data_IF_102152158546
#
_entry.id   IF_102152158546
#
_cell.length_a   1.000
_cell.length_b   1.000
_cell.length_c   1.000
_cell.angle_alpha   90.00
_cell.angle_beta   90.00
_cell.angle_gamma   90.00
#
_symmetry.space_group_name_H-M   'P 1'
#
loop_
_entity.id
_entity.type
_entity.pdbx_description
1 polymer ?
#
# COMPACT_ATOMS: atom_id res chain seq x y z
N UNK A 1 4.73 -16.29 19.23
CA UNK A 1 6.15 -16.83 18.61
C UNK A 1 5.69 -17.61 17.48
N UNK A 2 4.48 -18.36 17.50
CA UNK A 2 4.39 -19.38 16.53
C UNK A 2 3.16 -18.70 15.75
N UNK A 3 2.10 -18.08 16.11
CA UNK A 3 1.03 -17.43 15.10
C UNK A 3 1.74 -16.90 14.27
N UNK A 4 2.59 -15.91 14.21
CA UNK A 4 2.93 -14.65 13.29
C UNK A 4 3.34 -15.48 12.05
N UNK A 5 3.66 -16.01 11.80
CA UNK A 5 4.19 -17.15 10.32
C UNK A 5 2.60 -17.66 9.51
N UNK A 6 1.96 -17.95 10.22
CA UNK A 6 0.38 -18.00 10.15
C UNK A 6 -0.74 -17.43 9.14
N UNK A 7 -0.24 -16.09 10.10
CA UNK A 7 -1.11 -14.91 9.60
C UNK A 7 -0.81 -14.26 8.22
N UNK A 8 0.52 -13.95 8.29
CA UNK A 8 1.49 -13.83 6.99
C UNK A 8 0.89 -14.77 5.81
N UNK A 9 0.84 -15.89 5.81
CA UNK A 9 0.27 -16.10 4.67
C UNK A 9 -0.98 -15.50 4.38
N UNK A 10 -1.75 -15.62 5.02
CA UNK A 10 -3.64 -15.20 4.40
C UNK A 10 -2.67 -13.64 3.72
N UNK A 11 -2.08 -12.73 4.38
CA UNK A 11 -1.90 -11.69 3.76
C UNK A 11 -1.13 -11.32 2.54
N UNK A 12 -0.01 -12.51 2.42
CA UNK A 12 0.59 -12.57 1.03
C UNK A 12 -0.57 -12.99 -0.04
N UNK A 13 -1.28 -14.24 0.40
CA UNK A 13 -2.40 -14.51 -0.42
C UNK A 13 -3.50 -13.42 -1.04
N UNK A 14 -3.56 -12.81 -0.23
CA UNK A 14 -4.44 -11.73 -0.64
C UNK A 14 -3.90 -10.65 -1.38
N UNK A 15 -2.60 -10.69 -1.43
CA UNK A 15 -1.78 -9.32 -2.09
C UNK A 15 -1.73 -9.95 -3.33
N UNK A 16 -1.40 -11.52 -3.57
CA UNK A 16 -1.21 -11.99 -5.02
C UNK A 16 -2.83 -11.83 -5.45
N UNK A 17 -4.07 -12.12 -4.60
CA UNK A 17 -5.52 -12.18 -5.33
C UNK A 17 -5.57 -10.87 -5.73
N UNK A 18 -5.20 -9.54 -5.12
CA UNK A 18 -5.48 -8.27 -5.29
C UNK A 18 -4.63 -8.10 -7.20
N UNK A 19 -3.35 -8.47 -7.08
CA UNK A 19 -2.66 -8.47 -8.11
C UNK A 19 -3.93 -9.30 -9.58
N UNK A 20 -3.72 -10.77 -9.37
CA UNK A 20 -4.40 -11.43 -10.01
C UNK A 20 -5.94 -11.11 -10.36
N UNK A 21 -6.63 -10.55 -9.65
CA UNK A 21 -8.04 -9.80 -10.23
C UNK A 21 -7.96 -8.60 -9.86
N UNK A 22 -7.92 -7.76 -9.02
CA UNK A 22 -8.02 -6.41 -8.89
C UNK A 22 -7.66 -5.11 -10.08
N UNK A 23 -6.51 -5.60 -10.33
CA UNK A 23 -5.85 -5.28 -11.62
C UNK A 23 -6.18 -5.19 -12.79
N UNK A 24 -7.16 -6.73 -13.08
CA UNK A 24 -7.24 -6.52 -14.65
C UNK A 24 -8.75 -6.31 -14.33
N UNK A 25 -9.66 -6.67 -13.39
CA UNK A 25 -10.64 -6.07 -13.54
C UNK A 25 -10.99 -4.06 -13.80
N UNK A 26 -9.55 -3.68 -12.77
CA UNK A 26 -9.18 -2.20 -13.19
C UNK A 26 -9.31 -2.03 -14.42
N UNK A 27 -8.57 -2.85 -15.74
CA UNK A 27 -7.94 -2.45 -17.53
C UNK A 27 -9.84 -3.06 -18.14
N UNK A 28 -10.52 -4.02 -17.35
CA UNK A 28 -11.71 -4.42 -17.86
C UNK A 28 -13.07 -3.19 -17.03
N UNK A 29 -13.13 -2.06 -17.40
CA UNK A 29 -14.11 -1.83 -16.38
C UNK A 29 -15.19 -2.29 -16.55
N UNK A 30 -15.98 -2.76 -15.43
CA UNK A 30 -17.35 -3.10 -15.41
C UNK A 30 -18.70 -2.41 -16.14
N UNK A 31 -18.04 -1.58 -16.14
CA UNK A 31 -19.30 -0.07 -17.17
C UNK A 31 -18.43 -0.83 -18.37
N UNK A 32 -17.56 -0.80 -19.26
CA UNK A 32 -17.31 -0.91 -20.44
C UNK A 32 -18.52 -2.40 -21.04
N UNK A 33 -18.50 -3.33 -20.25
CA UNK A 33 -19.18 -4.89 -20.45
C UNK A 33 -20.38 -4.24 -20.26
N UNK A 34 -20.96 -3.41 -19.53
CA UNK A 34 -22.34 -2.80 -19.62
C UNK A 34 -22.62 -1.99 -20.49
N UNK A 35 -21.53 -1.36 -20.78
CA UNK A 35 -21.62 -0.19 -22.24
C UNK A 35 -22.12 -1.11 -23.06
N UNK A 36 -21.10 -2.69 -23.69
CA UNK A 36 -21.56 -3.19 -24.47
C UNK A 36 -22.84 -3.47 -25.03
N UNK A 37 -23.76 -3.41 -23.65
CA UNK A 37 -25.05 -3.93 -23.97
C UNK A 37 -26.10 -2.72 -24.24
N UNK A 38 -25.31 -1.19 -24.29
CA UNK A 38 -25.98 -0.06 -24.65
C UNK A 38 -25.61 0.13 -26.07
N UNK A 39 -26.88 0.52 -27.02
CA UNK A 39 -26.39 1.68 -28.62
C UNK A 39 -26.11 3.05 -28.05
N UNK A 40 -25.33 3.02 -26.74
CA UNK A 40 -25.23 4.84 -26.54
C UNK A 40 -24.00 4.76 -26.81
N UNK A 41 -23.32 5.72 -27.33
CA UNK A 41 -21.66 6.29 -27.35
C UNK A 41 -21.56 6.06 -25.52
N UNK A 42 -20.33 5.78 -24.72
CA UNK A 42 -19.74 6.23 -23.66
C UNK A 42 -19.65 7.49 -23.10
N UNK A 43 -19.81 7.16 -22.03
CA UNK A 43 -19.98 8.54 -21.13
C UNK A 43 -18.53 8.53 -20.82
N UNK A 44 -17.96 9.72 -20.34
CA UNK A 44 -16.33 9.98 -20.12
C UNK A 44 -16.65 9.25 -18.85
N UNK A 45 -15.13 8.56 -18.32
CA UNK A 45 -15.34 8.07 -17.43
C UNK A 45 -14.15 8.75 -16.34
N UNK A 46 -14.65 9.75 -14.95
CA UNK A 46 -13.94 10.15 -14.00
C UNK A 46 -13.27 9.36 -13.04
N UNK A 47 -12.42 9.68 -12.64
CA UNK A 47 -10.98 8.88 -12.09
C UNK A 47 -11.56 9.74 -10.56
N UNK A 48 -12.05 8.17 -9.65
CA UNK A 48 -12.54 8.26 -8.61
C UNK A 48 -11.24 8.14 -7.53
N UNK A 49 -10.36 9.23 -7.61
CA UNK A 49 -8.69 9.63 -7.20
C UNK A 49 -8.42 9.01 -5.89
N UNK A 50 -9.38 9.41 -4.22
CA UNK A 50 -9.38 9.15 -3.05
C UNK A 50 -9.66 7.48 -2.99
N UNK A 51 -10.64 7.16 -3.61
CA UNK A 51 -10.43 4.96 -3.75
C UNK A 51 -8.96 4.88 -3.69
N UNK A 52 -8.85 5.11 -5.20
CA UNK A 52 -7.71 4.06 -5.65
C UNK A 52 -6.60 4.54 -4.94
N UNK A 53 -6.19 5.63 -4.22
CA UNK A 53 -4.99 6.22 -4.02
C UNK A 53 -4.88 5.64 -2.51
N UNK A 54 -5.88 5.17 -1.79
CA UNK A 54 -6.12 4.91 -0.72
C UNK A 54 -6.15 2.98 -0.44
N UNK A 55 -6.44 2.54 -1.59
CA UNK A 55 -6.45 0.99 -2.23
C UNK A 55 -5.17 0.38 -2.49
N UNK A 56 -4.33 1.41 -3.10
CA UNK A 56 -2.97 1.29 -3.30
C UNK A 56 -1.85 1.73 -2.12
N UNK A 57 -2.55 2.85 -0.95
CA UNK A 57 -1.72 3.04 0.19
C UNK A 57 -1.90 1.66 1.41
N UNK A 58 -2.99 1.09 1.45
CA UNK A 58 -3.05 0.20 2.13
C UNK A 58 -2.82 -1.05 1.68
N UNK A 59 -2.03 -1.39 0.56
CA UNK A 59 -1.22 -2.55 0.28
C UNK A 59 0.05 -2.29 0.07
N UNK A 60 0.40 -0.97 0.57
CA UNK A 60 2.14 -0.15 0.55
C UNK A 60 1.91 -0.74 2.33
N UNK A 61 1.41 -0.54 2.61
CA UNK A 61 1.20 -0.55 4.65
C UNK A 61 0.99 -1.85 5.04
N UNK A 62 0.47 -2.86 4.62
CA UNK A 62 0.54 -4.26 4.49
C UNK A 62 2.43 -4.66 4.21
N UNK A 63 2.16 -4.25 3.47
CA UNK A 63 3.95 -4.77 2.76
C UNK A 63 4.97 -4.42 3.23
N UNK A 64 4.79 -2.69 4.41
CA UNK A 64 5.64 -2.40 5.26
C UNK A 64 5.42 -3.14 6.79
N UNK A 65 4.59 -3.55 7.22
CA UNK A 65 4.21 -4.44 8.02
C UNK A 65 4.79 -5.47 8.50
N UNK A 66 4.38 -6.27 7.00
CA UNK A 66 5.23 -7.67 7.02
C UNK A 66 6.79 -8.40 6.55
N UNK A 67 6.99 -7.35 5.57
CA UNK A 67 8.09 -7.01 5.53
C UNK A 67 9.61 -8.02 6.27
N UNK A 68 9.15 -7.71 7.48
CA UNK A 68 10.38 -7.84 8.74
C UNK A 68 10.04 -9.59 8.98
N UNK A 69 8.94 -9.86 8.84
CA UNK A 69 7.92 -10.79 9.28
C UNK A 69 8.09 -12.03 8.40
N UNK A 70 7.88 -12.07 7.32
CA UNK A 70 7.81 -12.55 5.91
C UNK A 70 8.42 -11.84 4.57
N UNK A 71 9.89 -12.26 4.54
CA UNK A 71 10.46 -11.02 3.46
C UNK A 71 9.94 -11.46 2.19
N UNK A 72 9.00 -13.05 1.81
CA UNK A 72 8.54 -13.54 0.75
C UNK A 72 7.25 -12.80 0.45
N UNK A 73 6.98 -11.67 1.39
CA UNK A 73 5.93 -10.57 0.45
C UNK A 73 6.17 -9.66 0.29
N UNK A 74 7.91 -9.08 -0.05
CA UNK A 74 8.08 -7.83 -0.76
C UNK A 74 8.19 -8.10 -2.24
N UNK A 75 8.88 -9.49 -2.59
CA UNK A 75 8.64 -9.61 -5.03
C UNK A 75 7.26 -9.72 -4.78
N UNK A 76 6.06 -10.16 -4.20
CA UNK A 76 4.84 -9.94 -4.38
C UNK A 76 4.38 -8.50 -4.69
N UNK A 77 4.46 -7.51 -3.30
CA UNK A 77 4.03 -6.15 -3.19
C UNK A 77 5.08 -5.67 -4.95
N UNK A 78 6.33 -5.66 -4.96
CA UNK A 78 7.26 -4.71 -6.25
C UNK A 78 6.76 -5.44 -7.29
N UNK A 79 5.97 -6.49 -7.76
CA UNK A 79 5.34 -7.13 -8.47
C UNK A 79 4.05 -6.36 -8.66
N UNK A 80 3.08 -6.22 -7.70
CA UNK A 80 1.83 -5.27 -7.59
C UNK A 80 2.16 -4.03 -7.98
N UNK A 81 3.03 -3.54 -7.60
CA UNK A 81 3.75 -1.59 -7.84
C UNK A 81 4.00 -1.63 -8.88
N UNK A 82 4.43 -2.83 -9.69
CA UNK A 82 5.68 -2.60 -10.92
C UNK A 82 4.06 -2.85 -11.92
N UNK A 83 2.92 -3.51 -12.05
CA UNK A 83 1.93 -3.50 -12.61
C UNK A 83 0.84 -2.62 -12.70
N UNK A 84 0.83 -2.10 -11.38
CA UNK A 84 -0.11 -1.12 -10.66
C UNK A 84 0.50 0.26 -11.78
N UNK A 85 2.00 0.65 -11.48
CA UNK A 85 2.32 1.47 -12.34
C UNK A 85 2.02 1.85 -13.66
N UNK A 86 2.25 0.61 -14.51
CA UNK A 86 1.91 0.31 -15.63
C UNK A 86 0.19 0.52 -16.47
N UNK A 87 -0.53 -0.14 -15.41
CA UNK A 87 -2.01 0.23 -15.42
C UNK A 87 -2.49 1.73 -15.50
N UNK A 88 -2.03 2.10 -14.40
CA UNK A 88 -2.52 3.36 -14.63
C UNK A 88 -1.68 4.54 -15.27
N UNK A 89 -0.87 4.17 -15.43
CA UNK A 89 0.47 4.92 -16.52
C UNK A 89 -1.24 4.89 -18.02
N UNK A 90 -1.34 3.58 -18.17
CA UNK A 90 -2.14 3.41 -19.54
C UNK A 90 -3.72 3.97 -19.39
N UNK A 91 -4.00 4.13 -18.17
CA UNK A 91 -5.50 4.55 -17.82
C UNK A 91 -5.79 6.06 -18.16
N UNK A 92 -4.78 6.78 -17.71
CA UNK A 92 -4.48 8.02 -17.33
C UNK A 92 -4.31 8.89 -18.67
N UNK A 93 -3.82 7.94 -20.25
CA UNK A 93 -3.51 8.38 -21.43
C UNK A 93 -4.38 7.97 -22.09
N UNK A 94 -5.68 6.85 -22.24
CA UNK A 94 -6.34 6.65 -22.90
C UNK A 94 -8.06 6.61 -22.26
N UNK A 95 -8.55 6.76 -21.04
CA UNK A 95 -9.31 6.52 -20.61
C UNK A 95 -9.97 7.45 -19.70
N UNK A 96 -9.09 7.99 -18.08
CA UNK A 96 -9.71 8.98 -17.80
C UNK A 96 -9.34 10.82 -18.05
N UNK A 97 -10.63 11.16 -17.91
CA UNK A 97 -11.06 12.55 -17.71
C UNK A 97 -10.67 13.22 -16.92
N UNK A 98 -9.56 14.47 -16.58
CA UNK A 98 -9.09 15.10 -15.20
C UNK A 98 -10.54 15.92 -15.03
N UNK A 99 -11.58 15.20 -14.21
CA UNK A 99 -12.85 16.41 -13.57
C UNK A 99 -12.21 17.46 -12.80
N UNK A 100 -11.23 17.10 -11.68
CA UNK A 100 -10.77 18.14 -11.05
C UNK A 100 -8.94 17.90 -10.82
N UNK A 101 -8.36 19.14 -10.52
CA UNK A 101 -7.15 18.83 -10.12
C UNK A 101 -6.59 19.03 -9.05
N UNK A 102 -6.26 18.47 -8.31
CA UNK A 102 -6.10 18.10 -6.74
C UNK A 102 -4.57 19.01 -6.21
N UNK A 103 -3.84 19.37 -7.38
CA UNK A 103 -2.54 20.62 -7.16
C UNK A 103 -1.90 19.44 -6.39
N UNK A 104 -1.42 18.16 -6.51
CA UNK A 104 -0.81 17.37 -5.35
C UNK A 104 -1.01 16.92 -3.78
N UNK A 105 -2.50 17.84 -3.38
CA UNK A 105 -2.57 17.89 -2.36
C UNK A 105 -2.77 16.57 -1.09
N UNK A 106 -3.16 15.51 -1.93
CA UNK A 106 -3.30 14.50 -1.86
C UNK A 106 -2.05 13.67 -0.77
N UNK A 107 -0.79 14.51 -1.61
CA UNK A 107 0.73 13.24 -1.42
C UNK A 107 0.40 13.42 0.19
N UNK A 108 0.13 14.83 0.46
CA UNK A 108 0.51 14.67 2.47
C UNK A 108 -0.41 13.90 3.03
N UNK A 109 -1.85 13.48 2.57
CA UNK A 109 -2.54 12.28 3.33
C UNK A 109 -2.05 10.57 3.39
N UNK A 110 -1.76 10.35 1.87
CA UNK A 110 -0.70 9.64 1.53
C UNK A 110 0.28 9.46 2.69
N UNK A 111 1.54 10.51 2.58
CA UNK A 111 2.47 10.47 2.96
C UNK A 111 2.09 9.91 4.85
N UNK A 112 0.97 10.79 5.35
CA UNK A 112 0.98 10.46 6.64
C UNK A 112 0.45 8.59 6.95
N UNK A 113 0.12 8.38 5.82
CA UNK A 113 -1.22 6.90 5.55
C UNK A 113 0.14 6.20 5.98
N UNK A 114 1.54 6.24 4.97
CA UNK A 114 2.62 5.56 5.14
C UNK A 114 3.09 5.31 6.32
N UNK A 115 3.53 6.74 6.85
CA UNK A 115 4.17 6.78 8.06
C UNK A 115 3.64 6.35 9.19
N UNK A 116 2.51 5.95 9.16
CA UNK A 116 1.58 5.62 10.44
C UNK A 116 1.92 4.10 10.09
N UNK A 117 2.34 3.84 8.90
CA UNK A 117 2.18 1.92 8.56
C UNK A 117 3.42 1.71 8.90
N UNK A 118 4.36 2.67 8.70
CA UNK A 118 5.87 2.42 9.27
C UNK A 118 6.26 2.53 10.93
N UNK A 119 5.39 3.36 11.48
CA UNK A 119 5.41 3.14 12.86
C UNK A 119 4.83 1.90 13.35
N UNK A 120 3.95 1.37 12.88
CA UNK A 120 2.78 -0.13 13.22
C UNK A 120 4.40 -1.06 12.73
N UNK A 121 5.11 -1.15 11.76
CA UNK A 121 5.85 -1.95 11.25
C UNK A 121 7.08 -1.99 12.68
N UNK A 122 8.06 -1.04 13.29
CA UNK A 122 8.62 -0.47 14.24
C UNK A 122 8.25 -0.90 15.51
N UNK A 123 6.82 -0.85 15.56
CA UNK A 123 6.31 -1.54 17.34
C UNK A 123 6.20 -2.50 17.04
N UNK A 124 6.18 -3.78 15.96
CA UNK A 124 5.98 -5.12 15.80
C UNK A 124 7.59 -5.75 15.93
N UNK A 125 8.42 -4.68 15.36
CA UNK A 125 9.89 -5.17 15.16
C UNK A 125 10.56 -4.72 16.78
N UNK A 126 9.86 -3.93 17.49
CA UNK A 126 10.58 -4.34 18.38
C UNK A 126 9.59 -4.77 19.77
N UNK A 127 8.44 -5.58 19.35
CA UNK A 127 7.46 -6.65 20.05
C UNK A 127 8.73 -8.26 19.94
N UNK A 128 8.87 -8.24 18.75
CA UNK A 128 10.03 -9.29 18.28
C UNK A 128 11.26 -9.26 19.02
N UNK A 129 12.06 -8.33 18.91
CA UNK A 129 13.13 -7.74 19.54
C UNK A 129 13.16 -7.96 21.37
N UNK A 130 11.94 -7.88 22.18
CA UNK A 130 11.77 -8.28 23.39
C UNK A 130 12.10 -9.53 23.29
N UNK A 131 11.18 -10.37 22.54
CA UNK A 131 11.16 -11.97 22.77
C UNK A 131 12.32 -12.54 22.18
N UNK A 132 13.24 -11.63 21.43
CA UNK A 132 14.60 -13.06 21.15
C UNK A 132 15.44 -12.15 21.59
N UNK A 133 16.03 -11.04 21.94
CA UNK A 133 16.78 -10.47 22.46
C UNK A 133 16.88 -10.33 23.94
N UNK A 134 15.19 -10.01 24.48
CA UNK A 134 15.23 -9.55 25.33
C UNK A 134 15.82 -8.00 25.89
N UNK A 135 14.86 -7.28 27.01
CA UNK A 135 14.96 -6.01 26.95
C UNK A 135 16.01 -5.33 27.39
N UNK A 136 17.44 -6.19 27.87
CA UNK A 136 18.28 -5.18 28.35
C UNK A 136 19.12 -5.83 27.82
N UNK A 137 19.65 -5.91 26.42
CA UNK A 137 20.65 -6.47 25.28
C UNK A 137 20.48 -4.62 24.53
N UNK A 138 22.31 -4.55 23.69
CA UNK A 138 22.16 -3.15 23.21
C UNK A 138 21.33 -2.97 22.01
N UNK A 139 20.79 -4.55 21.22
CA UNK A 139 20.83 -4.37 20.02
C UNK A 139 19.18 -3.94 19.90
N UNK A 140 18.50 -4.17 21.49
CA UNK A 140 16.89 -3.93 21.76
C UNK A 140 16.79 -1.99 22.06
N UNK A 141 18.02 -1.80 22.67
CA UNK A 141 18.15 -0.25 22.49
C UNK A 141 18.40 0.56 20.93
N UNK A 142 19.09 -0.05 20.24
CA UNK A 142 19.42 -0.05 18.84
C UNK A 142 18.28 0.47 18.00
N UNK A 143 17.02 -0.88 18.30
CA UNK A 143 15.70 -0.73 17.48
C UNK A 143 14.84 0.60 18.10
N UNK A 144 14.96 0.61 19.40
CA UNK A 144 14.31 1.28 20.28
C UNK A 144 14.49 2.84 19.56
N UNK A 145 15.52 3.16 19.20
CA UNK A 145 15.86 3.87 18.58
C UNK A 145 15.34 4.69 16.87
N UNK A 146 15.07 3.61 16.53
CA UNK A 146 14.30 3.82 14.72
C UNK A 146 13.35 4.70 15.08
N UNK A 147 12.09 4.53 15.94
CA UNK A 147 10.90 4.87 15.96
C UNK A 147 11.07 6.17 16.44
N UNK A 148 12.08 6.84 17.12
CA UNK A 148 11.94 8.11 17.69
C UNK A 148 12.62 8.40 16.68
N UNK A 149 13.73 8.57 15.97
CA UNK A 149 13.68 8.77 14.63
C UNK A 149 12.87 8.97 13.16
N UNK A 150 11.85 7.77 13.11
CA UNK A 150 10.74 7.94 12.41
C UNK A 150 9.76 9.32 12.95
N UNK A 151 9.59 9.35 13.90
CA UNK A 151 9.00 10.77 14.90
C UNK A 151 9.46 11.83 15.00
N UNK A 152 10.70 12.10 14.53
CA UNK A 152 11.35 13.29 14.39
C UNK A 152 11.39 13.60 13.14
N UNK A 153 11.89 12.32 12.52
CA UNK A 153 11.35 12.52 10.76
C UNK A 153 10.12 13.08 10.05
N UNK A 154 8.95 12.61 11.04
CA UNK A 154 7.28 13.09 10.84
C UNK A 154 7.53 13.98 10.77
N UNK A 155 8.12 14.66 12.40
CA UNK A 155 7.82 16.28 12.67
C UNK A 155 8.50 17.23 11.76
N UNK A 156 9.46 16.95 11.04
CA UNK A 156 10.10 17.58 10.29
C UNK A 156 9.69 17.96 9.03
N UNK A 157 9.23 16.64 8.32
CA UNK A 157 8.10 17.21 7.09
C UNK A 157 6.64 17.30 7.73
N UNK A 158 6.27 17.84 8.60
CA UNK A 158 5.07 18.44 8.77
C UNK A 158 4.92 19.73 9.09
N UNK A 159 6.28 20.44 9.61
CA UNK A 159 6.57 21.80 9.75
C UNK A 159 7.21 22.64 8.32
#
# INVERSE_FOLDING_TARGET
>A
GRSIPKVSVYFTSFVIARIGISLPLLLLPVQAFMELFKITKPEPQECMFEVEAINIAIVFVLGLMYSLVAPCILPACTLYFGLATLVYRWKFMNVYTPAFSCGGAFWYELFSGVMIGNFMCLLSLLGMAVIYAGAKTPEFWAIALLPLFAGAFYQYCTT
#
